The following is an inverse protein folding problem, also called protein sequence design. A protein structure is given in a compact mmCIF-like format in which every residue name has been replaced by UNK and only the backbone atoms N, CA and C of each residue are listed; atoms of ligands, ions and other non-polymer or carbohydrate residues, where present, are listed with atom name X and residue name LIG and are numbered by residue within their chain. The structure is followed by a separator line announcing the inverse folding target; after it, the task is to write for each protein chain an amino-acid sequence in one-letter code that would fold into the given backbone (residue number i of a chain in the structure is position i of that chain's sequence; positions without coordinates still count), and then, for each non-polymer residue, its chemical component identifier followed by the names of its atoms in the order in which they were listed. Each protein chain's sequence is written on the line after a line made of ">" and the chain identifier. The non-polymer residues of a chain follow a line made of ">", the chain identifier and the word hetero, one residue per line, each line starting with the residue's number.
data_IF_534004934034
#
_entry.id   IF_534004934034
#
_cell.length_a   1.000
_cell.length_b   1.000
_cell.length_c   1.000
_cell.angle_alpha   90.00
_cell.angle_beta   90.00
_cell.angle_gamma   90.00
#
_symmetry.space_group_name_H-M   'P 1'
#
loop_
_entity.id
_entity.type
_entity.pdbx_description
1 polymer ?
#
# COMPACT_ATOMS: atom_id res chain seq x y z
N UNK A 1 64.08 17.17 22.37
CA UNK A 1 63.84 17.30 21.13
C UNK A 1 63.20 15.97 20.80
N UNK A 2 62.35 15.95 19.74
CA UNK A 2 61.42 15.04 18.67
C UNK A 2 60.24 14.42 19.93
N UNK A 3 59.30 14.54 19.09
CA UNK A 3 58.16 14.99 18.32
C UNK A 3 56.93 14.86 18.79
N UNK A 4 55.69 15.80 18.65
CA UNK A 4 54.90 16.12 18.13
C UNK A 4 54.66 15.14 17.03
N UNK A 5 52.94 14.86 16.42
CA UNK A 5 52.70 13.83 15.51
C UNK A 5 52.23 12.96 15.83
N UNK A 6 50.69 12.75 16.06
CA UNK A 6 49.61 12.43 15.05
C UNK A 6 48.39 12.99 15.77
N UNK A 7 47.37 14.43 15.19
CA UNK A 7 46.84 14.39 15.24
C UNK A 7 46.42 13.58 13.36
N UNK A 8 44.93 12.81 13.77
CA UNK A 8 44.30 12.38 12.54
C UNK A 8 43.63 11.07 12.41
N UNK A 9 42.38 11.51 11.88
CA UNK A 9 41.50 10.77 11.00
C UNK A 9 40.43 9.84 12.21
N UNK A 10 39.42 9.92 12.43
CA UNK A 10 38.23 9.10 12.04
C UNK A 10 36.64 10.18 11.64
N UNK A 11 36.55 11.17 11.57
CA UNK A 11 35.29 11.96 11.36
C UNK A 11 34.91 11.27 10.14
N UNK A 12 34.14 10.36 9.79
CA UNK A 12 33.40 9.51 9.14
C UNK A 12 32.21 10.03 8.72
N UNK A 13 31.46 10.73 8.18
CA UNK A 13 30.21 10.54 7.56
C UNK A 13 28.90 9.81 8.35
N UNK A 14 28.27 10.58 9.06
CA UNK A 14 26.93 11.19 8.55
C UNK A 14 26.61 11.92 7.63
N UNK A 15 26.89 11.24 6.47
CA UNK A 15 26.14 11.51 5.47
C UNK A 15 24.21 10.99 5.50
N UNK A 16 23.84 11.89 6.16
CA UNK A 16 22.25 12.72 6.53
C UNK A 16 22.00 12.26 5.04
N UNK A 17 21.84 11.56 4.22
CA UNK A 17 20.66 11.60 2.94
C UNK A 17 19.55 12.35 3.56
N UNK A 18 19.26 13.62 2.91
CA UNK A 18 18.71 14.21 3.18
C UNK A 18 17.84 13.93 2.35
N UNK A 19 16.63 13.35 2.75
CA UNK A 19 15.71 12.30 1.37
C UNK A 19 14.67 13.93 1.45
N UNK A 20 15.12 14.54 0.14
CA UNK A 20 14.15 15.52 -0.26
C UNK A 20 12.10 14.80 -0.34
N UNK A 21 11.45 15.19 0.61
CA UNK A 21 9.85 14.43 0.66
C UNK A 21 9.38 15.57 -0.56
N UNK A 22 9.47 14.76 -2.17
CA UNK A 22 8.59 15.15 -2.48
C UNK A 22 7.13 14.74 -2.11
N UNK A 23 6.41 15.04 -2.86
CA UNK A 23 5.35 14.62 -2.57
C UNK A 23 5.19 13.05 -3.21
N UNK A 24 4.13 12.09 -2.54
CA UNK A 24 4.30 11.01 -3.17
C UNK A 24 4.05 11.32 -4.93
N UNK A 25 4.55 10.37 -5.79
CA UNK A 25 4.25 10.42 -7.11
C UNK A 25 3.65 8.84 -7.08
N UNK A 26 2.06 8.97 -7.84
CA UNK A 26 1.06 7.93 -7.85
C UNK A 26 0.88 7.70 -9.88
N UNK A 27 0.78 6.14 -9.94
CA UNK A 27 0.40 5.88 -11.36
C UNK A 27 -0.44 4.99 -11.00
N UNK A 28 -1.49 4.92 -11.31
CA UNK A 28 -2.79 3.78 -11.64
C UNK A 28 -3.24 3.17 -13.02
N UNK A 29 -3.18 1.93 -12.67
CA UNK A 29 -3.52 0.85 -13.88
C UNK A 29 -4.87 0.77 -13.82
N UNK A 30 -5.39 0.19 -15.32
CA UNK A 30 -6.45 -0.24 -15.10
C UNK A 30 -6.44 -2.47 -16.06
N UNK A 31 -5.00 -2.58 -16.08
CA UNK A 31 -4.48 -3.53 -16.09
C UNK A 31 -3.81 -4.19 -15.22
N UNK A 32 -4.01 -5.54 -14.84
CA UNK A 32 -3.14 -6.55 -13.70
C UNK A 32 -1.94 -7.06 -14.03
N UNK A 33 -2.24 -7.08 -15.67
CA UNK A 33 -0.25 -7.47 -16.03
C UNK A 33 0.62 -6.24 -16.22
N UNK A 34 0.21 -5.27 -16.37
CA UNK A 34 1.18 -3.74 -16.46
C UNK A 34 1.19 -3.19 -15.01
N UNK A 35 0.41 -3.45 -14.15
CA UNK A 35 0.48 -3.20 -12.46
C UNK A 35 1.50 -4.62 -12.03
N UNK A 36 1.44 -5.42 -12.56
CA UNK A 36 2.34 -6.65 -11.70
C UNK A 36 4.00 -6.21 -12.10
N UNK A 37 3.57 -6.08 -13.45
CA UNK A 37 5.01 -5.54 -13.70
C UNK A 37 5.50 -4.32 -13.39
N UNK A 38 4.94 -3.46 -12.76
CA UNK A 38 5.52 -2.02 -12.45
C UNK A 38 5.63 -2.20 -11.13
N UNK A 39 5.29 -3.10 -10.30
CA UNK A 39 5.79 -4.03 -8.82
C UNK A 39 6.75 -4.85 -8.95
N UNK A 40 7.60 -5.51 -9.69
CA UNK A 40 8.61 -6.18 -10.56
C UNK A 40 7.80 -7.66 -10.27
N UNK A 41 6.44 -7.87 -9.92
CA UNK A 41 5.87 -9.35 -9.85
C UNK A 41 5.96 -9.74 -8.51
N UNK A 42 6.41 -8.87 -7.65
CA UNK A 42 6.45 -9.12 -6.29
C UNK A 42 4.69 -8.48 -5.46
N UNK A 43 3.99 -9.45 -5.03
CA UNK A 43 2.93 -9.00 -4.47
C UNK A 43 2.26 -9.96 -3.83
N UNK A 44 1.34 -10.01 -2.69
CA UNK A 44 0.45 -10.78 -2.28
C UNK A 44 -1.21 -10.51 -2.53
N UNK A 45 -1.28 -11.13 -2.48
CA UNK A 45 -3.58 -11.62 -3.23
C UNK A 45 -3.89 -11.60 -1.81
N UNK A 46 -5.21 -10.83 -1.29
CA UNK A 46 -5.76 -11.59 -0.59
C UNK A 46 -6.94 -11.69 -1.41
N UNK A 47 -7.56 -13.08 -1.40
CA UNK A 47 -8.47 -13.92 -2.51
C UNK A 47 -10.13 -13.85 -1.47
N UNK A 48 -9.87 -13.35 -0.23
CA UNK A 48 -11.05 -13.39 0.62
C UNK A 48 -12.17 -14.50 0.38
N UNK A 49 -11.32 -15.39 -0.05
CA UNK A 49 -12.16 -17.46 0.37
C UNK A 49 -12.18 -17.73 1.89
N UNK A 50 -12.17 -16.77 2.84
CA UNK A 50 -12.38 -17.30 4.23
C UNK A 50 -12.36 -16.00 5.41
N UNK A 51 -12.57 -15.31 6.13
CA UNK A 51 -13.10 -14.35 6.93
C UNK A 51 -11.86 -13.78 7.60
N UNK A 52 -10.83 -14.84 7.67
CA UNK A 52 -9.52 -14.63 8.23
C UNK A 52 -8.32 -13.58 6.97
N UNK A 53 -8.00 -12.54 7.26
CA UNK A 53 -7.30 -11.93 6.10
C UNK A 53 -5.89 -12.13 6.49
N UNK A 54 -5.27 -12.17 5.30
CA UNK A 54 -3.85 -12.00 5.08
C UNK A 54 -3.11 -11.34 6.08
N UNK A 55 -1.86 -12.05 7.03
CA UNK A 55 -1.44 -11.50 8.06
C UNK A 55 -0.75 -9.83 7.90
N UNK A 56 -1.49 -8.90 8.61
CA UNK A 56 -0.68 -7.74 8.41
C UNK A 56 -1.76 -6.66 7.84
N UNK A 57 -2.63 -7.46 7.23
CA UNK A 57 -4.18 -6.82 6.62
C UNK A 57 -5.33 -6.70 7.72
N UNK A 58 -5.92 -5.60 7.92
CA UNK A 58 -7.24 -4.86 8.28
C UNK A 58 -7.85 -3.91 7.70
N UNK A 59 -9.06 -4.16 8.08
CA UNK A 59 -10.42 -2.88 7.40
C UNK A 59 -10.98 -2.47 8.45
N UNK A 60 -11.29 -1.15 8.81
CA UNK A 60 -11.69 -0.55 9.21
C UNK A 60 -13.25 0.19 8.20
N UNK A 61 -14.38 -0.41 8.68
CA UNK A 61 -15.44 0.26 7.79
C UNK A 61 -16.77 1.21 8.77
N UNK A 62 -16.85 2.21 8.57
CA UNK A 62 -18.08 3.05 9.18
C UNK A 62 -19.71 2.45 8.67
N UNK A 63 -19.31 1.71 7.84
CA UNK A 63 -20.49 1.05 8.08
C UNK A 63 -20.79 -0.54 7.92
N UNK A 64 -21.02 -0.85 6.56
CA UNK A 64 -21.47 -2.34 6.62
C UNK A 64 -20.53 -3.80 5.66
N UNK A 65 -18.92 -2.93 5.73
CA UNK A 65 -18.25 -3.53 5.43
C UNK A 65 -17.69 -4.83 6.01
N UNK A 66 -17.59 -6.10 5.18
CA UNK A 66 -17.26 -7.54 5.45
C UNK A 66 -16.74 -8.15 4.22
N UNK A 67 -15.96 -9.18 4.88
CA UNK A 67 -15.38 -10.35 4.05
C UNK A 67 -16.88 -11.34 4.28
N UNK A 68 -17.32 -11.51 2.61
CA UNK A 68 -18.20 -12.74 2.09
C UNK A 68 -17.54 -14.14 1.76
N UNK A 69 -17.13 -14.68 2.31
CA UNK A 69 -16.40 -16.27 2.27
C UNK A 69 -17.72 -17.15 1.05
N UNK A 70 -18.45 -16.85 0.89
CA UNK A 70 -19.24 -17.66 -0.03
C UNK A 70 -19.25 -17.05 -1.17
N UNK A 71 -19.20 -16.02 -1.51
CA UNK A 71 -18.39 -15.33 -2.97
C UNK A 71 -17.64 -14.74 -3.11
N UNK A 72 -16.63 -15.17 -1.95
CA UNK A 72 -14.72 -14.42 -2.48
C UNK A 72 -14.49 -13.32 -2.68
N UNK A 73 -15.37 -12.47 -1.95
CA UNK A 73 -15.05 -11.21 -2.15
C UNK A 73 -15.10 -10.16 -0.62
N UNK A 74 -14.62 -9.11 -0.70
CA UNK A 74 -15.15 -8.03 0.66
C UNK A 74 -16.40 -7.07 -0.39
N UNK A 75 -17.27 -6.60 0.66
CA UNK A 75 -18.33 -6.35 0.01
C UNK A 75 -18.74 -5.05 1.23
N UNK A 76 -19.01 -3.44 0.62
CA UNK A 76 -19.15 -2.57 1.29
C UNK A 76 -20.53 -1.71 0.62
N UNK A 77 -21.13 -0.78 1.51
CA UNK A 77 -22.04 -0.02 0.97
C UNK A 77 -21.60 1.35 1.82
N UNK A 78 -20.93 2.52 0.80
CA UNK A 78 -20.70 3.99 0.93
C UNK A 78 -21.72 4.84 0.58
N UNK A 79 -22.78 5.67 1.42
CA UNK A 79 -24.14 6.49 1.63
C UNK A 79 -22.89 7.43 1.06
N UNK A 80 -22.66 8.52 -0.42
CA UNK A 80 -22.54 9.56 -0.16
C UNK A 80 -22.98 10.99 0.52
N UNK A 81 -24.14 10.75 0.94
CA UNK A 81 -25.10 11.64 1.42
C UNK A 81 -25.14 11.54 3.04
N UNK A 82 -24.86 10.41 3.63
CA UNK A 82 -24.70 10.58 5.17
C UNK A 82 -24.01 11.01 5.62
N UNK A 83 -24.58 11.85 7.25
CA UNK A 83 -24.09 12.77 7.76
C UNK A 83 -22.64 12.43 8.14
N UNK A 84 -21.97 11.11 8.38
CA UNK A 84 -21.01 10.69 8.69
C UNK A 84 -20.10 10.28 7.94
N UNK A 85 -20.05 10.48 6.92
CA UNK A 85 -19.09 10.34 5.91
C UNK A 85 -18.78 8.83 5.86
N UNK A 86 -19.46 7.81 5.01
CA UNK A 86 -19.07 6.53 5.05
C UNK A 86 -17.51 6.44 4.59
N UNK A 87 -16.95 5.40 4.70
CA UNK A 87 -15.65 4.90 4.39
C UNK A 87 -15.22 3.50 4.50
N UNK A 88 -14.44 3.35 4.07
CA UNK A 88 -13.47 2.08 4.44
C UNK A 88 -12.32 2.57 4.61
N UNK A 89 -10.98 1.98 5.53
CA UNK A 89 -9.90 2.43 5.40
C UNK A 89 -9.08 0.81 5.59
N UNK A 90 -8.49 0.22 4.55
CA UNK A 90 -7.83 -0.78 4.77
C UNK A 90 -6.05 -0.37 4.72
N UNK A 91 -5.71 -1.27 5.81
CA UNK A 91 -4.51 -0.80 7.15
C UNK A 91 -3.52 -2.26 6.42
N UNK A 92 -2.27 -1.66 6.64
CA UNK A 92 -1.24 -2.58 6.03
C UNK A 92 0.30 -2.98 7.28
N UNK A 93 0.54 -3.71 7.74
CA UNK A 93 1.58 -3.88 8.64
C UNK A 93 2.63 -5.09 7.70
N UNK A 94 4.00 -4.97 7.59
CA UNK A 94 4.41 -3.47 7.45
C UNK A 94 3.77 -2.86 5.74
N UNK A 95 3.78 -1.25 5.73
CA UNK A 95 3.89 -0.79 4.54
C UNK A 95 4.13 -1.38 3.07
N UNK A 96 3.24 -0.40 2.18
CA UNK A 96 3.04 -1.24 1.21
C UNK A 96 3.52 0.08 -0.03
N UNK A 97 3.39 -0.33 -0.89
CA UNK A 97 4.01 0.51 -2.31
C UNK A 97 3.31 0.51 -3.26
N UNK A 98 2.13 -0.48 -3.30
CA UNK A 98 1.09 -0.99 -4.23
C UNK A 98 -0.29 -1.26 -3.98
N UNK A 99 -1.50 -0.90 -4.26
CA UNK A 99 -2.76 -1.85 -3.93
C UNK A 99 -3.38 -1.67 -5.17
N UNK A 100 -4.25 -2.51 -5.03
CA UNK A 100 -5.23 -2.89 -6.05
C UNK A 100 -6.30 -4.10 -6.13
N UNK A 101 -7.20 -4.43 -7.09
CA UNK A 101 -8.07 -5.55 -6.85
C UNK A 101 -8.41 -5.54 -7.78
N UNK A 102 -9.73 -6.33 -8.50
CA UNK A 102 -10.78 -6.67 -9.20
C UNK A 102 -12.21 -5.82 -8.38
N UNK A 103 -12.95 -5.12 -9.18
CA UNK A 103 -13.94 -4.30 -8.77
C UNK A 103 -15.15 -4.47 -8.71
N UNK A 104 -15.93 -4.64 -8.19
CA UNK A 104 -17.43 -4.51 -9.16
C UNK A 104 -17.87 -3.66 -8.54
N UNK A 105 -18.70 -2.47 -8.79
CA UNK A 105 -19.19 -1.08 -7.94
C UNK A 105 -20.74 -1.24 -8.79
N UNK A 106 -21.34 -1.97 -9.38
CA UNK A 106 -22.70 -1.70 -10.12
C UNK A 106 -22.75 -2.59 -11.58
N UNK A 107 -21.80 -2.62 -12.61
CA UNK A 107 -21.56 -2.58 -13.69
C UNK A 107 -22.31 -1.89 -14.62
N UNK A 108 -22.72 -2.23 -15.98
CA UNK A 108 -22.97 -2.22 -17.37
C UNK A 108 -24.45 -1.17 -16.37
N UNK A 109 -24.62 -0.06 -16.33
CA UNK A 109 -25.55 0.69 -16.02
C UNK A 109 -25.92 1.16 -14.62
N UNK A 110 -24.44 0.16 -13.69
CA UNK A 110 -24.90 0.80 -12.52
C UNK A 110 -25.35 2.01 -12.01
N UNK A 111 -26.14 2.36 -10.83
CA UNK A 111 -26.95 3.49 -10.50
C UNK A 111 -25.89 4.00 -9.27
N UNK A 112 -25.25 3.69 -8.76
CA UNK A 112 -24.12 3.79 -7.98
C UNK A 112 -23.49 5.27 -8.20
N UNK A 113 -22.89 5.83 -7.24
CA UNK A 113 -21.60 6.79 -7.66
C UNK A 113 -20.40 6.60 -7.84
N UNK A 114 -19.23 7.18 -8.06
CA UNK A 114 -17.70 6.59 -8.38
C UNK A 114 -17.31 6.42 -7.01
N UNK A 115 -16.24 5.33 -6.90
CA UNK A 115 -15.74 5.37 -5.49
C UNK A 115 -14.25 5.65 -5.31
N UNK A 116 -13.96 6.74 -4.84
CA UNK A 116 -12.78 7.85 -4.34
C UNK A 116 -11.79 6.97 -3.63
N UNK A 117 -10.69 7.09 -4.02
CA UNK A 117 -9.60 6.08 -3.60
C UNK A 117 -8.12 7.28 -2.95
N UNK A 118 -8.10 7.18 -1.78
CA UNK A 118 -6.89 7.80 -0.75
C UNK A 118 -5.92 7.14 -1.05
N UNK A 119 -4.52 7.75 -0.66
CA UNK A 119 -3.35 7.06 0.42
C UNK A 119 -3.92 7.73 1.56
N UNK A 120 -4.19 7.22 2.85
CA UNK A 120 -5.10 7.60 4.56
C UNK A 120 -3.78 8.39 4.96
N UNK A 121 -3.32 7.93 5.22
CA UNK A 121 -1.80 8.49 5.91
C UNK A 121 -1.91 9.69 5.77
N UNK A 122 -1.34 10.30 4.39
CA UNK A 122 -1.18 11.16 3.63
C UNK A 122 -2.35 12.43 2.88
N UNK A 123 -3.77 11.59 3.06
CA UNK A 123 -5.04 12.36 2.49
C UNK A 123 -4.35 12.79 1.21
N UNK A 124 -3.65 11.99 0.54
CA UNK A 124 -3.57 11.91 -1.13
C UNK A 124 -4.73 11.20 -1.71
N UNK A 125 -5.26 12.07 -2.54
CA UNK A 125 -6.22 11.88 -3.66
C UNK A 125 -5.18 10.92 -4.57
N UNK A 126 -5.53 9.50 -4.61
CA UNK A 126 -5.13 8.87 -5.88
C UNK A 126 -6.07 8.91 -7.41
N UNK A 127 -7.35 8.61 -6.93
CA UNK A 127 -8.25 8.58 -8.53
C UNK A 127 -9.67 8.16 -8.03
N UNK A 128 -10.15 7.41 -9.08
CA UNK A 128 -11.59 7.41 -8.75
C UNK A 128 -11.69 6.28 -10.01
N UNK A 129 -12.63 4.81 -9.37
CA UNK A 129 -13.08 3.92 -9.86
C UNK A 129 -14.53 4.16 -10.24
N UNK A 130 -14.84 4.08 -11.57
CA UNK A 130 -15.98 4.31 -12.32
C UNK A 130 -16.62 3.61 -11.69
N UNK A 131 -18.31 3.93 -11.44
CA UNK A 131 -19.37 3.03 -11.32
C UNK A 131 -20.08 1.97 -12.08
N UNK A 132 -19.02 1.92 -13.02
CA UNK A 132 -19.43 1.30 -14.23
C UNK A 132 -18.59 -0.59 -14.65
N UNK A 133 -17.48 0.09 -13.41
CA UNK A 133 -16.70 -1.28 -13.28
C UNK A 133 -17.50 -2.80 -12.50
N UNK A 134 -17.39 -3.87 -13.87
CA UNK A 134 -17.81 -5.32 -13.36
C UNK A 134 -16.90 -5.86 -13.46
N UNK A 135 -16.22 -6.36 -12.21
CA UNK A 135 -15.42 -7.74 -12.32
C UNK A 135 -14.05 -7.41 -13.03
N UNK A 136 -13.73 -5.50 -12.98
CA UNK A 136 -12.50 -5.18 -13.67
C UNK A 136 -11.25 -4.77 -12.82
N UNK A 137 -9.62 -4.87 -12.89
CA UNK A 137 -9.21 -4.67 -12.10
C UNK A 137 -9.14 -2.94 -12.30
N UNK A 138 -8.63 -2.50 -11.33
CA UNK A 138 -8.15 -1.49 -10.84
C UNK A 138 -7.02 -1.12 -9.87
N UNK A 139 -6.08 -0.57 -9.61
CA UNK A 139 -4.80 -0.34 -8.57
C UNK A 139 -3.74 1.16 -9.14
N UNK A 140 -3.15 0.76 -8.09
CA UNK A 140 -1.78 2.09 -8.45
C UNK A 140 -1.41 1.49 -7.44
N UNK A 141 0.54 2.16 -8.04
CA UNK A 141 1.68 2.34 -7.51
C UNK A 141 2.48 3.42 -7.15
N UNK A 142 2.63 3.69 -5.73
CA UNK A 142 3.53 4.92 -5.25
C UNK A 142 5.11 5.01 -5.22
N UNK A 143 6.08 6.11 -5.26
CA UNK A 143 7.49 6.00 -4.89
C UNK A 143 7.41 6.15 -3.57
N UNK A 144 6.14 6.65 -2.96
CA UNK A 144 6.60 6.79 -1.42
C UNK A 144 5.92 5.60 -0.36
N UNK A 145 6.63 4.67 0.31
CA UNK A 145 5.20 3.90 1.20
C UNK A 145 4.29 4.02 1.75
N UNK A 146 3.42 3.73 1.99
CA UNK A 146 1.98 4.41 2.29
C UNK A 146 1.38 2.85 3.30
N UNK A 147 0.75 3.18 4.49
CA UNK A 147 -0.03 1.76 5.32
C UNK A 147 -1.42 2.01 5.59
N UNK A 148 -1.88 2.62 4.17
CA UNK A 148 -3.38 2.75 4.57
C UNK A 148 -3.95 3.28 3.39
N UNK A 149 -5.02 2.39 3.17
CA UNK A 149 -6.13 3.32 1.70
C UNK A 149 -7.37 3.40 2.67
N UNK A 150 -7.51 4.63 1.55
CA UNK A 150 -9.24 4.92 2.09
C UNK A 150 -9.91 4.86 1.29
N UNK A 151 -11.47 4.35 1.25
CA UNK A 151 -12.27 4.58 0.29
C UNK A 151 -13.25 5.11 0.29
N UNK A 152 -14.03 6.02 -0.05
CA UNK A 152 -15.38 7.34 -0.14
C UNK A 152 -16.02 6.92 -1.10
N UNK A 153 -17.39 7.05 -0.91
CA UNK A 153 -18.25 7.53 -1.56
C UNK A 153 -18.42 8.56 -2.35
N UNK A 154 -17.91 8.60 -3.45
CA UNK A 154 -18.30 9.61 -5.07
C UNK A 154 -19.12 10.97 -4.50
N UNK A 155 -19.58 11.61 -5.13
CA UNK A 155 -20.45 12.46 -4.93
C UNK A 155 -21.74 12.08 -6.16
N UNK A 156 -22.63 12.40 -5.44
CA UNK A 156 -23.98 11.66 -5.97
C UNK A 156 -25.07 11.89 -5.03
N UNK A 157 -26.11 11.24 -5.37
CA UNK A 157 -27.49 10.82 -4.55
C UNK A 157 -27.78 8.99 -3.93
N UNK A 158 -26.65 8.46 -4.99
CA UNK A 158 -26.79 6.96 -4.75
C UNK A 158 -26.19 6.57 -4.21
N UNK A 159 -26.55 5.58 -3.56
CA UNK A 159 -25.48 4.54 -2.25
C UNK A 159 -24.80 4.02 -3.25
N UNK A 160 -23.63 3.87 -2.80
CA UNK A 160 -22.42 3.45 -3.61
C UNK A 160 -21.79 1.80 -3.03
N UNK A 161 -22.32 1.20 -3.70
CA UNK A 161 -21.71 -0.66 -3.23
C UNK A 161 -20.96 -1.04 -3.87
N UNK A 162 -19.83 -1.49 -3.11
CA UNK A 162 -19.13 -1.90 -3.72
C UNK A 162 -18.72 -3.67 -3.82
N UNK A 163 -18.23 -4.35 -4.30
CA UNK A 163 -17.32 -5.76 -4.29
C UNK A 163 -15.79 -5.40 -4.48
N UNK A 164 -15.20 -6.05 -3.70
CA UNK A 164 -13.26 -6.12 -4.02
C UNK A 164 -13.28 -7.56 -4.09
N UNK A 165 -12.46 -8.11 -4.76
CA UNK A 165 -11.83 -9.21 -4.75
C UNK A 165 -10.51 -9.11 -5.67
N UNK A 166 -10.05 -10.37 -4.93
CA UNK A 166 -8.37 -10.38 -5.36
C UNK A 166 -7.42 -9.38 -5.34
N UNK A 167 -7.37 -8.84 -3.88
CA UNK A 167 -7.16 -7.49 -3.70
C UNK A 167 -5.67 -7.53 -3.40
N UNK A 168 -4.44 -6.94 -4.32
CA UNK A 168 -3.29 -7.06 -4.47
C UNK A 168 -2.86 -6.05 -4.24
N UNK A 169 -1.35 -6.47 -3.04
CA UNK A 169 -0.69 -5.25 -2.79
C UNK A 169 0.95 -5.58 -2.61
N UNK A 170 2.08 -4.89 -2.47
CA UNK A 170 3.20 -5.00 -2.49
C UNK A 170 3.89 -4.26 -1.64
N UNK A 171 4.48 -5.10 -0.46
CA UNK A 171 5.26 -4.83 0.52
C UNK A 171 6.33 -3.91 0.27
N UNK A 172 7.18 -2.96 1.33
CA UNK A 172 8.13 -2.15 1.20
C UNK A 172 9.25 -3.67 1.43
N UNK A 173 10.27 -3.71 0.53
CA UNK A 173 11.25 -4.68 0.67
C UNK A 173 12.00 -4.22 2.19
N UNK A 174 11.86 -4.65 2.96
CA UNK A 174 13.08 -4.63 3.75
C UNK A 174 14.49 -3.85 3.67
N UNK A 175 14.91 -3.09 4.26
CA UNK A 175 16.21 -2.68 4.14
C UNK A 175 17.23 -3.89 3.98
N UNK A 176 18.08 -4.53 3.37
CA UNK A 176 19.11 -5.08 3.33
C UNK A 176 20.14 -4.97 4.65
N UNK A 177 19.94 -4.43 5.31
CA UNK A 177 20.97 -3.55 6.84
C UNK A 177 21.21 -4.59 7.55
N UNK A 178 20.29 -5.07 7.55
CA UNK A 178 19.97 -6.81 8.48
C UNK A 178 21.36 -7.45 7.60
N UNK A 179 21.49 -8.08 6.63
CA UNK A 179 22.48 -8.33 6.06
C UNK A 179 23.73 -7.92 5.78
N UNK A 180 24.06 -6.82 5.94
CA UNK A 180 25.03 -5.69 5.68
C UNK A 180 25.57 -5.98 7.61
N UNK A 181 24.73 -5.50 8.38
CA UNK A 181 25.58 -5.32 9.62
C UNK A 181 26.07 -6.59 10.24
N UNK A 182 25.07 -8.14 9.82
CA UNK A 182 25.46 -9.23 9.81
C UNK A 182 27.11 -9.70 9.31
N UNK A 183 27.08 -9.69 7.80
CA UNK A 183 27.98 -9.55 7.26
C UNK A 183 29.14 -8.67 7.88
N UNK A 184 28.67 -7.45 8.07
CA UNK A 184 30.25 -7.27 8.54
C UNK A 184 30.71 -6.73 9.90
N UNK A 185 29.69 -7.49 10.76
CA UNK A 185 30.26 -8.20 12.25
C UNK A 185 30.93 -9.45 11.80
N UNK A 186 30.50 -10.12 10.58
CA UNK A 186 31.35 -11.75 10.75
C UNK A 186 32.67 -11.48 10.01
N UNK A 187 32.45 -9.88 9.00
CA UNK A 187 34.13 -9.65 8.42
C UNK A 187 35.05 -9.46 9.46
N UNK A 188 34.33 -8.73 10.71
CA UNK A 188 34.96 -7.43 11.53
C UNK A 188 36.22 -8.72 13.00
N UNK A 189 34.97 -9.68 12.91
CA UNK A 189 35.28 -11.26 14.26
C UNK A 189 36.31 -12.16 13.03
N UNK A 190 36.49 -12.19 11.50
CA UNK A 190 37.84 -12.74 10.90
C UNK A 190 38.47 -11.83 10.97
N UNK A 191 38.52 -10.78 10.59
CA UNK A 191 39.81 -9.87 10.66
C UNK A 191 40.67 -9.69 12.06
N UNK A 192 40.03 -10.28 13.42
CA UNK A 192 40.32 -10.26 14.63
C UNK A 192 41.08 -11.80 15.10
N UNK A 193 41.17 -12.51 14.30
CA UNK A 193 41.89 -13.87 14.21
C UNK A 193 43.28 -14.12 12.83
N UNK A 194 43.26 -13.13 12.41
CA UNK A 194 44.20 -12.87 11.70
C UNK A 194 45.82 -11.99 11.74
N UNK A 195 45.77 -11.79 13.25
CA UNK A 195 46.42 -10.82 13.70
C UNK A 195 46.82 -11.78 15.17
#
# INVERSE_FOLDING_TARGET
>A
MRSLVTLGITAALFLSWASTTGAATVSIYTDKTEWANAVGGQFLTEDFSDSTLNIGVEFDSTESGHVNPAEECYQDVLASQSQNEPMTIWSFTPGIVAFGGDWTLGGPGGSGNNLLVYMADSSVYVGAISNSYYDEFWGFTSDTPFTSVKLVGGSGSNQQNYRLDNMVYSQVPEPGIVWLLSGGLMGLLALRRGL
#
